data_IF_876892163227
#
_entry.id   IF_876892163227
#
_cell.length_a   1.000
_cell.length_b   1.000
_cell.length_c   1.000
_cell.angle_alpha   90.00
_cell.angle_beta   90.00
_cell.angle_gamma   90.00
#
_symmetry.space_group_name_H-M   'P 1'
#
loop_
_entity.id
_entity.type
_entity.pdbx_description
1 polymer ?
#
# COMPACT_ATOMS: atom_id res chain seq x y z
N UNK A 1 5.99 -10.21 -16.92
CA UNK A 1 5.00 -11.23 -15.92
C UNK A 1 4.02 -11.17 -16.10
N UNK A 2 3.13 -9.62 -16.26
CA UNK A 2 1.98 -8.88 -16.76
C UNK A 2 2.45 -7.47 -17.28
N UNK A 3 1.41 -7.43 -17.99
CA UNK A 3 1.13 -5.63 -18.32
C UNK A 3 -0.49 -4.98 -17.49
N UNK A 4 -0.19 -4.48 -16.69
CA UNK A 4 -0.99 -3.83 -15.84
C UNK A 4 -1.53 -2.31 -16.74
N UNK A 5 -2.83 -2.20 -17.26
CA UNK A 5 -3.37 -1.02 -17.21
C UNK A 5 -3.99 0.19 -16.55
N UNK A 6 -3.65 1.19 -16.22
CA UNK A 6 -3.99 1.98 -15.11
C UNK A 6 -4.39 3.48 -16.34
N UNK A 7 -5.34 4.20 -15.13
CA UNK A 7 -5.47 5.72 -15.64
C UNK A 7 -4.53 6.36 -15.34
N UNK A 8 -3.86 7.14 -17.07
CA UNK A 8 -2.86 8.35 -17.15
C UNK A 8 -3.71 9.21 -17.35
N UNK A 9 -2.98 10.22 -15.96
CA UNK A 9 -2.97 11.37 -16.38
C UNK A 9 -3.56 12.32 -17.16
N UNK A 10 -2.97 11.85 -18.07
CA UNK A 10 -3.58 12.42 -19.54
C UNK A 10 -4.63 11.85 -20.77
N UNK A 11 -5.53 11.05 -19.78
CA UNK A 11 -6.87 10.53 -20.09
C UNK A 11 -6.17 9.33 -20.76
N UNK A 12 -5.44 8.56 -21.42
CA UNK A 12 -5.32 7.90 -22.37
C UNK A 12 -4.67 6.76 -21.17
N UNK A 13 -5.16 5.26 -21.10
CA UNK A 13 -4.58 4.71 -20.01
C UNK A 13 -3.13 4.33 -20.52
N UNK A 14 -2.04 4.01 -19.76
CA UNK A 14 -0.54 3.36 -19.84
C UNK A 14 -1.07 2.05 -19.12
N UNK A 15 0.03 1.00 -20.25
CA UNK A 15 0.21 0.13 -20.11
C UNK A 15 1.51 -0.44 -18.84
N UNK A 16 1.67 -0.43 -17.37
CA UNK A 16 2.81 -0.59 -16.66
C UNK A 16 3.40 -2.28 -16.75
N UNK A 17 4.48 -2.42 -17.03
CA UNK A 17 5.01 -3.47 -17.61
C UNK A 17 6.05 -4.07 -16.55
N UNK A 18 5.57 -5.65 -15.83
CA UNK A 18 6.44 -5.77 -14.61
C UNK A 18 7.14 -7.58 -15.21
N UNK A 19 8.19 -7.31 -15.06
CA UNK A 19 8.80 -8.22 -14.94
C UNK A 19 9.21 -9.38 -14.17
N UNK A 20 8.97 -10.63 -14.45
CA UNK A 20 8.99 -11.59 -13.31
C UNK A 20 10.10 -11.94 -12.36
N UNK A 21 11.23 -11.56 -12.30
CA UNK A 21 12.02 -12.21 -11.28
C UNK A 21 11.95 -10.77 -10.35
N UNK A 22 11.82 -9.60 -10.91
CA UNK A 22 12.17 -8.48 -9.55
C UNK A 22 10.61 -8.06 -9.28
N UNK A 23 9.78 -8.49 -9.53
CA UNK A 23 8.57 -8.25 -8.84
C UNK A 23 8.07 -9.07 -8.00
N UNK A 24 8.35 -10.84 -8.81
CA UNK A 24 8.42 -11.97 -7.51
C UNK A 24 9.17 -11.68 -6.21
N UNK A 25 10.34 -11.12 -6.75
CA UNK A 25 11.21 -11.37 -5.29
C UNK A 25 10.53 -10.24 -4.61
N UNK A 26 10.65 -8.59 -4.91
CA UNK A 26 10.00 -7.96 -4.32
C UNK A 26 8.65 -8.11 -3.81
N UNK A 27 7.56 -8.29 -4.00
CA UNK A 27 6.29 -8.56 -3.37
C UNK A 27 6.32 -10.01 -2.43
N UNK A 28 7.48 -10.62 -2.76
CA UNK A 28 7.59 -11.38 -1.66
C UNK A 28 7.98 -11.23 -0.22
N UNK A 29 9.39 -10.31 -0.50
CA UNK A 29 10.25 -9.51 0.54
C UNK A 29 9.13 -8.81 1.48
N UNK A 30 8.38 -7.47 0.62
CA UNK A 30 7.47 -7.28 0.94
C UNK A 30 6.88 -7.98 2.26
N UNK A 31 5.66 -8.76 1.59
CA UNK A 31 4.65 -9.00 2.40
C UNK A 31 5.33 -10.08 3.34
N UNK A 32 6.63 -10.60 3.27
CA UNK A 32 6.99 -11.33 4.76
C UNK A 32 7.82 -10.20 5.63
N UNK A 33 8.20 -9.46 5.28
CA UNK A 33 8.41 -8.35 6.63
C UNK A 33 7.58 -7.31 6.99
N UNK A 34 6.55 -6.24 6.29
CA UNK A 34 5.52 -5.66 6.38
C UNK A 34 4.51 -6.20 7.15
N UNK A 35 4.09 -7.33 6.63
CA UNK A 35 3.12 -8.08 7.50
C UNK A 35 3.59 -9.09 8.34
N UNK A 36 5.07 -8.80 8.40
CA UNK A 36 5.39 -10.12 9.89
C UNK A 36 4.76 -11.36 9.88
N UNK A 37 4.78 -11.69 8.46
CA UNK A 37 4.27 -13.16 8.25
C UNK A 37 4.76 -14.45 8.99
N UNK A 38 3.47 -14.64 9.40
CA UNK A 38 4.01 -16.28 10.15
C UNK A 38 3.06 -17.38 9.16
N UNK A 39 4.14 -18.55 9.74
CA UNK A 39 3.71 -20.01 9.11
C UNK A 39 1.85 -20.34 8.87
N UNK A 40 1.29 -19.88 10.07
CA UNK A 40 0.39 -20.43 9.86
C UNK A 40 -0.73 -19.20 9.87
N UNK A 41 -0.15 -18.22 8.95
CA UNK A 41 -1.04 -16.51 9.42
C UNK A 41 -2.23 -16.80 7.87
N UNK A 42 -3.31 -16.57 8.61
CA UNK A 42 -4.69 -16.54 7.44
C UNK A 42 -4.63 -14.91 7.04
N UNK A 43 -4.29 -14.83 5.47
CA UNK A 43 -4.24 -13.41 5.27
C UNK A 43 -5.42 -12.92 4.42
N UNK A 44 -6.06 -11.94 4.53
CA UNK A 44 -7.17 -11.20 3.84
C UNK A 44 -7.43 -9.73 3.47
N UNK A 45 -6.88 -9.90 2.52
CA UNK A 45 -6.70 -8.27 1.43
C UNK A 45 -8.22 -8.26 0.73
N UNK A 46 -8.96 -7.15 0.82
CA UNK A 46 -10.12 -6.82 0.08
C UNK A 46 -10.08 -6.09 -1.18
N UNK A 47 -8.88 -5.86 -1.70
CA UNK A 47 -8.42 -5.27 -3.04
C UNK A 47 -9.18 -6.07 -4.09
N UNK A 48 -9.60 -5.33 -4.85
CA UNK A 48 -9.86 -6.33 -6.22
C UNK A 48 -8.96 -6.79 -6.76
N UNK A 49 -9.27 -7.94 -7.14
CA UNK A 49 -7.88 -8.44 -8.04
C UNK A 49 -7.73 -7.74 -9.44
N UNK A 50 -8.39 -6.96 -10.13
CA UNK A 50 -8.05 -6.29 -11.42
C UNK A 50 -7.24 -5.16 -10.73
N UNK A 51 -6.44 -4.83 -9.45
CA UNK A 51 -6.03 -3.85 -9.23
C UNK A 51 -4.15 -3.92 -9.14
N UNK A 52 -3.33 -3.70 -8.95
CA UNK A 52 -1.96 -4.08 -8.18
C UNK A 52 -1.86 -4.62 -7.17
N UNK A 53 -2.84 -4.15 -6.25
CA UNK A 53 -2.84 -4.54 -4.72
C UNK A 53 -3.52 -5.65 -4.89
N UNK A 54 -4.16 -6.16 -5.91
CA UNK A 54 -4.53 -7.61 -5.44
C UNK A 54 -3.65 -8.79 -6.39
N UNK A 55 -2.94 -8.20 -7.63
CA UNK A 55 -1.67 -9.01 -7.97
C UNK A 55 -0.99 -9.31 -6.62
N UNK A 56 -0.17 -7.85 -6.04
CA UNK A 56 0.76 -8.07 -5.26
C UNK A 56 0.74 -8.62 -3.98
N UNK A 57 -0.72 -8.35 -3.51
CA UNK A 57 -1.18 -8.38 -2.05
C UNK A 57 -2.01 -9.77 -2.06
N UNK A 58 -2.78 -10.29 -2.77
CA UNK A 58 -3.85 -11.51 -2.97
C UNK A 58 -3.14 -12.55 -3.30
N UNK A 59 -2.71 -12.12 -4.80
CA UNK A 59 -1.78 -13.63 -5.36
C UNK A 59 -0.69 -13.88 -5.25
N UNK A 60 0.72 -12.72 -5.64
CA UNK A 60 1.63 -12.79 -5.73
C UNK A 60 2.51 -13.05 -4.20
N UNK A 61 2.34 -12.17 -3.37
CA UNK A 61 3.30 -12.05 -2.37
C UNK A 61 2.43 -12.94 -1.27
N UNK A 62 2.00 -12.98 -0.73
CA UNK A 62 1.12 -14.33 0.13
C UNK A 62 1.41 -15.84 -0.53
N UNK A 63 1.09 -16.15 -1.73
CA UNK A 63 1.34 -17.34 -2.14
C UNK A 63 3.17 -17.63 -2.66
N UNK A 64 3.73 -16.77 -2.66
CA UNK A 64 5.12 -17.16 -2.85
C UNK A 64 5.66 -17.70 -1.45
N UNK A 65 5.17 -16.94 -0.24
CA UNK A 65 5.35 -17.17 1.11
C UNK A 65 4.83 -18.13 1.59
N UNK A 66 3.91 -19.10 0.61
CA UNK A 66 3.14 -20.15 1.22
C UNK A 66 2.04 -20.26 2.01
N UNK A 67 1.49 -18.72 2.03
CA UNK A 67 0.62 -18.21 3.18
C UNK A 67 -1.16 -18.67 2.54
N UNK A 68 -2.10 -18.85 3.37
CA UNK A 68 -3.46 -19.10 3.41
C UNK A 68 -4.04 -17.52 3.05
N UNK A 69 -4.78 -17.63 1.95
CA UNK A 69 -4.96 -16.34 1.67
C UNK A 69 -6.44 -16.48 0.99
N UNK A 70 -7.47 -15.33 1.92
CA UNK A 70 -9.08 -15.29 1.81
C UNK A 70 -9.58 -14.75 0.18
N UNK A 71 -10.51 -15.16 -0.54
CA UNK A 71 -10.42 -14.46 -1.44
C UNK A 71 -12.14 -14.39 -1.30
N UNK A 72 -12.41 -13.01 -1.64
CA UNK A 72 -13.90 -12.69 -1.42
C UNK A 72 -14.34 -12.41 -2.55
N UNK A 73 -15.48 -12.37 -3.25
CA UNK A 73 -16.48 -12.00 -4.06
C UNK A 73 -17.86 -11.38 -3.54
N UNK A 74 -17.72 -9.65 -3.48
CA UNK A 74 -18.89 -9.01 -3.11
C UNK A 74 -18.30 -7.95 -2.83
N UNK A 75 -19.38 -6.66 -2.18
CA UNK A 75 -19.27 -6.02 -1.51
C UNK A 75 -18.93 -5.93 0.21
N UNK A 76 -18.15 -5.20 0.97
CA UNK A 76 -18.03 -5.21 2.40
C UNK A 76 -19.43 -5.13 3.00
N UNK A 77 -20.70 -4.37 2.71
CA UNK A 77 -21.85 -4.37 2.91
C UNK A 77 -22.89 -5.07 2.86
N UNK A 78 -22.49 -6.75 1.78
CA UNK A 78 -23.53 -7.43 1.40
C UNK A 78 -23.02 -8.65 1.97
N UNK A 79 -24.21 -9.57 2.63
CA UNK A 79 -25.39 -8.79 2.84
C UNK A 79 -25.81 -8.44 3.88
N UNK A 80 -24.93 -7.92 4.92
CA UNK A 80 -25.21 -7.28 6.18
C UNK A 80 -23.80 -6.35 6.36
N UNK A 81 -23.79 -4.95 7.12
CA UNK A 81 -22.77 -4.18 7.44
C UNK A 81 -21.32 -5.18 8.04
N UNK A 82 -21.86 -6.53 8.47
CA UNK A 82 -20.69 -7.57 9.14
C UNK A 82 -20.13 -8.46 8.85
N UNK A 83 -20.16 -7.99 7.26
CA UNK A 83 -19.66 -8.79 6.22
C UNK A 83 -18.43 -9.70 6.52
N UNK A 84 -17.17 -8.35 6.63
CA UNK A 84 -15.91 -8.59 6.49
C UNK A 84 -15.80 -9.18 8.24
N UNK A 85 -16.19 -8.78 9.20
CA UNK A 85 -16.24 -9.29 10.70
C UNK A 85 -16.14 -10.80 10.52
N UNK A 86 -17.63 -11.66 9.59
CA UNK A 86 -18.10 -12.48 9.76
C UNK A 86 -16.95 -13.39 9.16
N UNK A 87 -16.57 -13.10 7.94
CA UNK A 87 -15.14 -13.58 7.53
C UNK A 87 -14.06 -13.48 8.41
N UNK A 88 -13.68 -12.83 8.70
CA UNK A 88 -12.58 -12.78 10.14
C UNK A 88 -12.81 -13.81 11.13
N UNK A 89 -13.88 -13.55 11.74
CA UNK A 89 -14.46 -14.64 12.94
C UNK A 89 -14.55 -15.89 12.24
N UNK A 90 -14.75 -16.25 10.71
CA UNK A 90 -15.54 -17.75 10.74
C UNK A 90 -14.02 -18.60 9.82
N UNK A 91 -13.20 -17.76 9.75
CA UNK A 91 -11.71 -18.13 9.22
C UNK A 91 -10.39 -17.73 10.09
N UNK A 92 -11.18 -17.48 11.11
CA UNK A 92 -9.59 -17.08 11.88
C UNK A 92 -8.72 -16.02 11.57
N UNK A 93 -9.18 -15.22 10.77
CA UNK A 93 -8.36 -14.32 9.70
C UNK A 93 -7.06 -13.38 10.67
N UNK A 94 -5.79 -13.95 10.33
CA UNK A 94 -4.96 -13.22 11.46
C UNK A 94 -4.43 -11.65 10.89
N UNK A 95 -4.19 -11.48 9.71
CA UNK A 95 -4.17 -10.36 9.34
C UNK A 95 -5.03 -9.55 8.13
N UNK A 96 -5.21 -8.55 8.12
CA UNK A 96 -6.77 -8.08 7.88
C UNK A 96 -6.19 -6.84 6.98
N UNK A 97 -6.27 -6.36 5.32
CA UNK A 97 -5.30 -5.92 4.94
C UNK A 97 -6.72 -4.50 4.39
N UNK A 98 -6.90 -3.53 3.89
CA UNK A 98 -8.35 -2.75 3.16
C UNK A 98 -7.99 -1.50 3.22
N UNK A 99 -8.55 -0.58 2.35
CA UNK A 99 -8.35 0.85 1.95
C UNK A 99 -9.28 1.88 3.11
N UNK A 100 -8.76 3.14 3.06
CA UNK A 100 -9.24 3.83 4.15
C UNK A 100 -10.63 3.98 4.01
N UNK A 101 -11.12 4.22 2.48
CA UNK A 101 -12.62 4.48 2.07
C UNK A 101 -13.30 3.11 2.71
N UNK A 102 -12.95 1.36 2.60
CA UNK A 102 -13.69 0.36 3.15
C UNK A 102 -14.12 1.33 4.53
N UNK A 103 -12.75 1.29 5.43
CA UNK A 103 -12.70 1.46 6.71
C UNK A 103 -13.85 2.80 7.09
N UNK A 104 -13.83 3.55 6.68
CA UNK A 104 -14.78 4.83 6.42
C UNK A 104 -15.87 4.45 6.00
N UNK A 105 -16.22 3.54 5.45
CA UNK A 105 -17.57 3.21 4.83
C UNK A 105 -18.64 2.52 6.54
N UNK A 106 -17.42 1.34 6.96
CA UNK A 106 -18.09 0.43 7.94
C UNK A 106 -17.88 1.40 9.07
N UNK A 107 -17.38 2.27 9.31
CA UNK A 107 -16.92 3.68 10.18
C UNK A 107 -18.27 4.06 10.95
N UNK A 108 -19.24 4.02 9.31
CA UNK A 108 -20.50 4.82 9.59
C UNK A 108 -21.70 4.00 10.15
N UNK A 109 -21.43 2.73 10.37
CA UNK A 109 -21.89 1.38 10.62
C UNK A 109 -21.79 1.62 12.36
N UNK A 110 -23.43 0.72 13.12
CA UNK A 110 -23.17 0.63 14.38
C UNK A 110 -22.33 0.00 14.56
N UNK A 111 -21.27 -0.56 15.61
CA UNK A 111 -20.35 -1.23 16.50
C UNK A 111 -20.92 -2.16 16.68
N UNK A 112 -21.97 -2.49 16.91
CA UNK A 112 -23.19 -3.59 17.22
C UNK A 112 -22.66 -4.89 16.17
N UNK A 113 -22.07 -4.25 15.10
CA UNK A 113 -22.00 -4.99 13.40
C UNK A 113 -20.90 -5.90 14.06
N UNK A 114 -19.52 -5.03 14.46
CA UNK A 114 -18.27 -5.86 14.76
C UNK A 114 -18.51 -6.45 16.33
N UNK A 115 -18.87 -5.77 16.68
CA UNK A 115 -19.29 -6.32 18.40
C UNK A 115 -19.87 -8.30 18.23
N UNK A 116 -20.70 -8.44 17.01
CA UNK A 116 -21.46 -10.12 16.92
C UNK A 116 -20.16 -10.58 16.57
N UNK A 117 -19.00 -10.14 16.51
CA UNK A 117 -18.02 -11.58 15.84
C UNK A 117 -16.60 -11.19 16.77
N UNK A 118 -16.17 -12.35 16.98
CA UNK A 118 -14.74 -12.91 17.43
C UNK A 118 -13.51 -12.26 16.30
N UNK A 119 -12.97 -11.43 16.86
CA UNK A 119 -12.25 -10.72 16.19
C UNK A 119 -10.43 -10.76 16.77
N UNK A 120 -10.59 -11.85 17.37
CA UNK A 120 -9.47 -12.16 18.67
C UNK A 120 -8.08 -12.59 17.58
N UNK A 121 -8.58 -13.36 16.65
CA UNK A 121 -7.63 -13.85 15.40
C UNK A 121 -6.89 -12.77 14.86
N UNK A 122 -7.21 -11.55 15.03
CA UNK A 122 -6.55 -10.72 14.53
C UNK A 122 -4.98 -10.47 15.27
N UNK A 123 -3.91 -10.00 14.31
CA UNK A 123 -2.85 -9.93 15.01
C UNK A 123 -2.09 -8.46 14.55
N UNK A 124 -2.78 -8.19 12.73
CA UNK A 124 -2.23 -7.28 12.38
C UNK A 124 -3.02 -7.09 11.31
N UNK A 125 -3.14 -5.15 11.64
CA UNK A 125 -3.87 -4.84 10.37
C UNK A 125 -3.08 -3.63 9.51
N UNK A 126 -3.74 -3.35 8.05
CA UNK A 126 -2.93 -2.87 7.12
C UNK A 126 -3.70 -2.14 6.14
N UNK A 127 -3.53 -0.69 5.88
CA UNK A 127 -4.06 0.09 4.88
C UNK A 127 -3.56 0.28 3.46
N UNK A 128 -3.75 0.54 2.44
CA UNK A 128 -3.75 0.61 1.92
C UNK A 128 -3.99 1.41 0.07
N UNK A 129 -3.79 1.92 -0.57
CA UNK A 129 -4.64 2.91 -1.81
C UNK A 129 -4.57 4.10 -1.66
N UNK A 130 -4.97 4.56 -0.46
CA UNK A 130 -4.76 6.29 -0.28
C UNK A 130 -4.78 6.58 1.28
N UNK A 131 -3.93 7.92 1.65
CA UNK A 131 -4.17 8.54 2.76
C UNK A 131 -4.86 7.96 4.15
N UNK A 132 -4.98 6.69 5.11
CA UNK A 132 -5.88 6.97 5.85
C UNK A 132 -5.50 8.18 6.79
N UNK A 133 -6.82 8.94 7.13
CA UNK A 133 -6.49 9.87 8.36
C UNK A 133 -6.54 9.23 9.77
N UNK A 134 -5.82 10.06 10.44
CA UNK A 134 -5.96 9.45 12.21
C UNK A 134 -6.98 9.12 13.03
N UNK A 135 -8.30 9.90 12.21
CA UNK A 135 -9.87 9.41 12.74
C UNK A 135 -9.98 7.80 12.12
N UNK A 136 -9.97 7.68 11.21
CA UNK A 136 -10.09 6.23 10.66
C UNK A 136 -8.73 5.26 10.63
N UNK A 137 -7.69 5.81 11.16
CA UNK A 137 -6.68 4.94 11.78
C UNK A 137 -6.85 4.44 13.42
N UNK A 138 -6.91 5.54 13.93
CA UNK A 138 -7.74 5.53 15.80
C UNK A 138 -9.07 4.19 15.78
N UNK A 139 -10.11 4.52 14.74
CA UNK A 139 -11.23 3.66 14.74
C UNK A 139 -10.99 2.14 14.66
N UNK A 140 -9.66 1.99 13.64
CA UNK A 140 -9.32 0.34 12.92
C UNK A 140 -8.88 0.16 13.83
N UNK A 141 -7.94 1.10 14.73
CA UNK A 141 -7.31 0.42 16.05
C UNK A 141 -7.70 -0.01 17.06
N UNK A 142 -8.84 0.83 17.49
CA UNK A 142 -9.90 0.68 18.71
C UNK A 142 -10.35 -0.75 18.21
N UNK A 143 -11.60 -0.60 17.58
CA UNK A 143 -12.48 -1.61 17.17
C UNK A 143 -12.29 -2.57 16.64
N UNK A 144 -11.28 -2.94 15.62
CA UNK A 144 -11.19 -3.90 15.16
C UNK A 144 -10.11 -4.58 15.74
N UNK A 145 -8.75 -3.40 15.77
CA UNK A 145 -7.45 -4.23 16.10
C UNK A 145 -7.58 -4.37 17.94
N UNK A 146 -8.96 -3.94 18.47
CA UNK A 146 -8.75 -4.06 20.20
C UNK A 146 -7.72 -3.57 20.78
N UNK A 147 -7.13 -2.32 20.32
CA UNK A 147 -5.90 -1.38 21.12
C UNK A 147 -4.79 -2.40 21.11
N UNK A 148 -4.67 -3.42 20.65
CA UNK A 148 -3.13 -4.33 20.47
C UNK A 148 -2.78 -4.53 18.58
N UNK A 149 -3.48 -4.81 17.83
CA UNK A 149 -3.03 -5.12 16.47
C UNK A 149 -2.21 -3.59 16.03
N UNK A 150 -0.58 -4.23 15.35
CA UNK A 150 -0.45 -3.05 15.19
C UNK A 150 -0.84 -2.62 13.38
N UNK A 151 -1.27 -1.20 12.71
CA UNK A 151 -1.92 -1.07 11.47
C UNK A 151 -0.74 -0.46 10.82
N UNK A 152 -0.13 -1.41 9.65
CA UNK A 152 0.82 -0.82 8.15
C UNK A 152 -0.07 -0.25 7.81
N UNK A 153 0.19 1.15 7.91
CA UNK A 153 -0.31 2.28 6.80
C UNK A 153 1.06 2.15 5.41
N UNK A 154 0.55 1.67 4.13
CA UNK A 154 1.27 1.33 3.12
C UNK A 154 1.14 2.26 1.76
N UNK A 155 2.37 3.41 1.60
CA UNK A 155 2.31 3.76 0.14
C UNK A 155 3.02 3.30 -0.59
N UNK A 156 2.70 3.10 -1.51
CA UNK A 156 3.26 2.72 -3.20
C UNK A 156 2.10 2.92 -4.16
N UNK A 157 2.61 2.75 -5.27
CA UNK A 157 2.12 2.87 -6.85
C UNK A 157 2.26 1.83 -7.71
N UNK A 158 1.34 1.45 -8.72
CA UNK A 158 1.37 0.12 -9.71
C UNK A 158 2.77 0.01 -10.09
N UNK A 159 3.55 0.81 -10.78
CA UNK A 159 4.56 1.42 -11.24
C UNK A 159 5.76 0.72 -10.25
N UNK A 160 5.53 0.83 -8.95
CA UNK A 160 6.55 -0.05 -7.83
C UNK A 160 6.18 -0.85 -7.65
N UNK A 161 5.19 -1.92 -8.08
CA UNK A 161 4.91 -3.29 -8.01
C UNK A 161 5.01 -3.82 -6.82
N UNK A 162 4.64 -2.90 -5.73
CA UNK A 162 4.92 -3.67 -4.45
C UNK A 162 5.32 -2.38 -3.35
N UNK A 163 4.83 -2.48 -1.73
CA UNK A 163 4.95 -1.35 -0.74
C UNK A 163 6.74 -0.76 -1.03
N UNK A 164 6.93 0.64 -1.02
CA UNK A 164 7.60 1.66 -1.03
C UNK A 164 8.29 1.75 0.57
N UNK A 165 7.06 2.64 1.02
CA UNK A 165 7.22 3.03 2.67
C UNK A 165 5.94 2.40 3.32
N UNK A 166 6.43 2.00 4.65
CA UNK A 166 5.52 1.55 5.58
C UNK A 166 6.30 1.68 6.87
N UNK A 167 5.71 1.19 7.82
CA UNK A 167 6.09 0.61 8.97
C UNK A 167 6.24 -0.76 9.28
N UNK A 168 6.95 -1.04 9.64
CA UNK A 168 7.72 -3.07 10.07
C UNK A 168 7.30 -3.46 11.66
N UNK A 169 6.25 -4.09 11.68
CA UNK A 169 6.04 -3.74 12.93
C UNK A 169 6.35 -4.60 13.94
N UNK A 170 7.21 -4.10 15.29
CA UNK A 170 7.43 -4.23 16.66
C UNK A 170 9.21 -3.66 16.43
N UNK A 171 9.42 -3.21 15.17
CA UNK A 171 10.88 -2.46 14.76
C UNK A 171 10.80 -0.87 15.00
N UNK A 172 9.28 -0.67 14.72
CA UNK A 172 9.29 0.83 14.93
C UNK A 172 8.20 1.81 15.19
N UNK A 173 7.79 2.62 16.06
CA UNK A 173 6.25 3.20 16.17
C UNK A 173 5.97 3.64 15.44
N UNK A 174 4.59 3.29 15.63
CA UNK A 174 3.40 3.68 14.63
C UNK A 174 3.12 5.26 14.90
N UNK A 175 2.58 5.80 14.02
CA UNK A 175 2.02 7.42 13.55
C UNK A 175 0.54 7.22 12.82
N UNK A 176 -0.58 7.35 13.68
CA UNK A 176 -1.81 7.53 12.62
C UNK A 176 -1.51 8.56 11.58
N UNK A 177 -1.60 8.27 10.27
CA UNK A 177 -1.58 9.36 9.39
C UNK A 177 -0.79 9.35 8.72
N UNK A 178 0.63 8.94 9.19
CA UNK A 178 1.97 8.48 8.20
C UNK A 178 2.28 7.14 8.03
N UNK A 179 2.51 7.01 6.62
CA UNK A 179 3.26 5.79 5.94
C UNK A 179 4.63 5.45 6.29
N UNK A 180 5.25 6.03 7.58
CA UNK A 180 6.16 5.34 8.54
C UNK A 180 7.61 5.97 7.79
N UNK A 181 8.57 4.61 7.74
CA UNK A 181 10.16 4.90 6.65
C UNK A 181 9.76 3.79 5.98
N UNK A 182 10.77 4.50 4.64
CA UNK A 182 11.11 3.58 3.69
C UNK A 182 11.39 2.25 4.22
N UNK A 183 11.10 1.25 3.18
CA UNK A 183 11.83 -0.60 3.36
C UNK A 183 12.68 -0.23 2.55
N UNK A 184 13.55 -1.66 2.81
CA UNK A 184 15.19 -1.87 2.88
C UNK A 184 14.88 -1.49 1.39
N UNK A 185 16.38 -1.08 1.20
CA UNK A 185 16.70 -0.35 -0.03
C UNK A 185 16.37 0.41 -1.38
N UNK A 186 14.93 1.05 -0.62
CA UNK A 186 14.25 2.31 -1.30
C UNK A 186 14.51 3.80 -0.17
N UNK A 187 14.92 5.12 -0.98
CA UNK A 187 15.28 5.93 -0.95
C UNK A 187 14.54 7.27 -1.35
N UNK A 188 13.14 7.38 -0.21
CA UNK A 188 12.60 8.46 -0.77
C UNK A 188 13.54 10.12 -0.29
N UNK A 189 12.59 10.07 -1.61
CA UNK A 189 13.12 12.23 -0.93
C UNK A 189 12.11 13.05 -0.94
N UNK A 190 12.16 14.19 -0.70
CA UNK A 190 10.94 14.81 -0.93
C UNK A 190 11.55 16.60 -1.73
N UNK A 191 11.15 16.53 -2.49
CA UNK A 191 11.91 17.67 -3.32
C UNK A 191 10.92 18.73 -3.35
N UNK A 192 11.34 20.01 -3.90
CA UNK A 192 10.43 21.21 -3.97
C UNK A 192 10.60 21.20 -5.65
N UNK A 193 9.15 21.37 -5.75
CA UNK A 193 8.70 21.96 -7.00
C UNK A 193 9.81 22.69 -7.81
N UNK A 194 10.15 22.07 -9.45
CA UNK A 194 10.49 23.45 -10.37
C UNK A 194 9.85 24.10 -10.65
N UNK A 195 10.72 25.22 -11.05
CA UNK A 195 9.92 26.51 -11.91
C UNK A 195 10.32 26.33 -13.49
N UNK A 196 11.71 25.55 -13.56
CA UNK A 196 12.02 25.16 -14.95
C UNK A 196 12.92 23.97 -14.29
N UNK A 197 13.42 23.67 -15.88
CA UNK A 197 13.63 22.38 -15.80
C UNK A 197 15.35 22.12 -15.42
N UNK A 198 16.09 23.61 -15.64
CA UNK A 198 17.41 24.10 -15.67
C UNK A 198 18.02 24.43 -13.72
N UNK A 199 16.72 24.47 -13.02
CA UNK A 199 17.02 24.62 -11.56
C UNK A 199 17.60 23.21 -11.11
N UNK A 200 18.48 23.17 -9.92
CA UNK A 200 19.08 21.49 -9.32
C UNK A 200 17.64 21.89 -8.48
N UNK A 201 17.73 20.42 -8.50
CA UNK A 201 16.95 19.94 -7.01
C UNK A 201 17.47 19.96 -5.77
N UNK A 202 16.12 20.41 -5.75
CA UNK A 202 16.50 20.49 -3.56
C UNK A 202 15.49 19.82 -2.95
N UNK A 203 16.22 19.42 -1.67
CA UNK A 203 15.21 18.89 -1.07
C UNK A 203 14.16 19.92 0.20
N UNK A 204 13.24 20.15 0.28
CA UNK A 204 12.36 20.18 1.01
C UNK A 204 12.99 19.89 2.46
N UNK A 205 12.67 20.95 3.11
CA UNK A 205 12.75 20.92 4.84
C UNK A 205 11.76 20.13 5.42
N UNK A 206 11.98 19.84 6.91
CA UNK A 206 11.46 19.62 7.77
C UNK A 206 10.06 20.09 7.58
N UNK A 207 8.99 18.93 7.50
CA UNK A 207 7.17 20.17 7.81
C UNK A 207 6.89 20.51 6.20
N UNK A 208 8.00 21.12 4.99
CA UNK A 208 7.49 21.27 4.17
C UNK A 208 7.17 20.44 3.17
N UNK A 209 6.01 20.78 2.47
CA UNK A 209 5.34 20.26 1.71
C UNK A 209 6.63 20.01 0.31
N UNK A 210 6.42 18.84 -0.71
CA UNK A 210 7.38 18.85 -1.55
C UNK A 210 6.65 17.72 -2.51
N UNK A 211 7.30 17.45 -3.46
CA UNK A 211 7.09 15.99 -4.89
C UNK A 211 7.84 14.97 -4.21
N UNK A 212 7.24 14.06 -4.16
CA UNK A 212 7.51 12.81 -3.22
C UNK A 212 8.53 12.22 -4.89
N UNK A 213 9.67 11.81 -4.51
CA UNK A 213 10.54 11.30 -5.41
C UNK A 213 11.33 10.10 -4.81
N UNK A 214 11.84 9.06 -5.78
CA UNK A 214 13.06 7.78 -5.69
C UNK A 214 14.41 8.24 -5.89
N UNK A 215 14.92 8.11 -5.08
CA UNK A 215 16.67 8.20 -5.41
C UNK A 215 17.52 7.15 -5.49
N UNK A 216 17.09 6.01 -5.48
CA UNK A 216 17.22 4.80 -5.92
C UNK A 216 16.42 3.61 -6.31
N UNK A 217 16.57 2.79 -7.35
CA UNK A 217 15.98 1.34 -7.86
C UNK A 217 15.42 0.61 -6.97
N UNK A 218 14.59 -0.05 -6.99
CA UNK A 218 14.11 -1.32 -6.53
C UNK A 218 14.04 -2.61 -7.04
N UNK A 219 14.09 -4.00 -6.82
CA UNK A 219 13.24 -5.03 -7.70
C UNK A 219 12.40 -5.09 -8.23
N UNK A 220 10.89 -4.07 -8.00
CA UNK A 220 9.67 -4.45 -8.19
C UNK A 220 9.44 -3.55 -8.85
N UNK A 221 10.56 -2.80 -9.30
CA UNK A 221 9.95 -1.29 -10.39
C UNK A 221 9.39 -1.80 -11.68
N UNK A 222 8.74 -0.94 -12.03
CA UNK A 222 8.22 -1.51 -13.73
C UNK A 222 9.32 -1.16 -14.51
N UNK A 223 9.53 -1.84 -15.55
CA UNK A 223 10.39 -2.17 -16.55
C UNK A 223 9.76 -0.94 -18.01
N UNK A 224 8.99 -0.31 -18.18
CA UNK A 224 8.40 0.58 -18.71
C UNK A 224 7.03 0.55 -19.07
N UNK A 225 6.83 1.60 -19.77
CA UNK A 225 5.19 2.06 -20.25
C UNK A 225 5.01 0.57 -21.37
N UNK A 226 4.42 -0.39 -22.09
CA UNK A 226 4.22 -1.37 -23.16
C UNK A 226 3.84 -0.24 -24.33
N UNK A 227 4.72 -0.23 -24.89
CA UNK A 227 4.66 0.40 -26.54
C UNK A 227 4.84 1.86 -26.30
N UNK A 228 5.35 2.64 -25.57
CA UNK A 228 5.29 3.77 -24.99
C UNK A 228 6.48 4.01 -23.94
N UNK A 229 7.51 3.81 -24.67
CA UNK A 229 8.59 4.05 -23.45
C UNK A 229 9.15 5.66 -24.10
N UNK A 230 8.79 5.97 -25.29
CA UNK A 230 9.15 7.34 -24.15
C UNK A 230 8.11 8.00 -23.57
N UNK A 231 7.20 8.00 -23.32
CA UNK A 231 5.87 8.27 -22.44
C UNK A 231 6.42 8.21 -21.02
N UNK A 232 7.12 6.94 -20.59
CA UNK A 232 7.62 6.47 -19.57
C UNK A 232 9.09 7.01 -18.90
N UNK A 233 9.55 7.49 -19.69
CA UNK A 233 10.97 8.55 -19.51
C UNK A 233 10.26 9.71 -19.03
N UNK A 234 9.05 10.48 -19.92
CA UNK A 234 8.71 11.88 -19.99
C UNK A 234 8.16 12.00 -18.70
N UNK A 235 7.38 10.47 -17.96
CA UNK A 235 6.64 11.00 -16.88
C UNK A 235 6.94 10.52 -16.12
N UNK A 236 8.46 10.31 -15.61
CA UNK A 236 8.79 9.33 -14.37
C UNK A 236 9.87 10.09 -14.06
N UNK A 237 11.22 10.68 -15.07
CA UNK A 237 12.18 11.09 -15.25
C UNK A 237 12.89 12.77 -15.64
N UNK A 238 11.70 13.40 -16.08
CA UNK A 238 12.01 14.11 -16.75
C UNK A 238 11.59 15.64 -15.89
N UNK A 239 10.69 15.60 -14.68
CA UNK A 239 10.29 16.32 -14.16
C UNK A 239 11.41 16.75 -12.74
N UNK A 240 11.78 15.80 -12.34
CA UNK A 240 13.27 15.87 -11.64
C UNK A 240 14.46 14.92 -12.16
N UNK A 241 15.15 15.66 -12.76
CA UNK A 241 16.25 14.75 -13.42
C UNK A 241 17.09 13.94 -12.61
N UNK A 242 17.39 12.80 -12.47
CA UNK A 242 17.69 12.37 -11.80
C UNK A 242 17.49 10.67 -10.70
N UNK A 243 15.62 11.25 -10.25
CA UNK A 243 15.11 10.88 -9.42
C UNK A 243 13.53 10.24 -10.04
N UNK A 244 13.46 8.65 -9.70
CA UNK A 244 12.37 8.59 -9.79
C UNK A 244 10.77 9.49 -9.74
N UNK A 245 9.95 10.13 -10.16
CA UNK A 245 9.04 11.03 -9.98
C UNK A 245 7.61 10.26 -9.56
N UNK A 246 7.11 10.37 -8.65
CA UNK A 246 5.92 9.74 -8.63
C UNK A 246 4.50 10.23 -8.56
N UNK A 247 4.85 11.68 -8.42
CA UNK A 247 3.49 12.68 -9.01
C UNK A 247 2.61 12.82 -7.68
N UNK A 248 3.26 12.32 -6.78
CA UNK A 248 2.53 12.34 -5.09
C UNK A 248 3.25 13.48 -4.68
N UNK A 249 2.28 14.27 -3.47
CA UNK A 249 3.05 15.13 -2.99
C UNK A 249 3.02 14.94 -1.56
N UNK A 250 4.01 15.39 -0.92
CA UNK A 250 4.89 14.46 0.91
C UNK A 250 5.61 16.03 1.47
N UNK A 251 5.18 15.37 2.90
CA UNK A 251 6.05 15.95 3.48
C UNK A 251 6.93 14.60 4.27
N UNK A 252 7.95 15.36 4.71
CA UNK A 252 9.33 14.66 6.27
C UNK A 252 8.52 15.34 7.25
N UNK A 253 8.44 14.19 8.93
CA UNK A 253 7.92 15.43 9.68
C UNK A 253 9.26 15.05 10.22
N UNK A 254 9.44 15.36 11.77
CA UNK A 254 10.83 15.24 12.83
C UNK A 254 10.94 14.04 13.01
N UNK A 255 9.99 13.02 13.04
CA UNK A 255 10.40 11.71 13.60
C UNK A 255 10.58 10.35 12.32
#
# INVERSE_FOLDING_TARGET
>A
LFIMYTSGSTGSPKGTLHTTAGYMVYTYTTFKYIFDYKEDDIFFCTADIGWITGHSYIVYGPLLNGATTVLYESVPTYPEPDRFWHIIDKFKVTTFYTAPTVIRSLMNKDTQWIEKHDLSSLRLLGSVGEPINPEAWQWFYHYVGHDHCPIVDTWWQTEAGGILISAIPGAMGLKPGSAALPFFGVKPVVLRARNSGDEPAEEADVNEKGELCLASTWPGIMRTLYGEPERHINGYYTQQPGFFFTGDGAYKDED
#
